data_IF_621896839127
#
_entry.id   IF_621896839127
#
_cell.length_a   1.000
_cell.length_b   1.000
_cell.length_c   1.000
_cell.angle_alpha   90.00
_cell.angle_beta   90.00
_cell.angle_gamma   90.00
#
_symmetry.space_group_name_H-M   'P 1'
#
loop_
_entity.id
_entity.type
_entity.pdbx_description
1 polymer ?
#
# COMPACT_ATOMS: atom_id res chain seq x y z
N UNK A 1 -0.34 18.83 9.00
CA UNK A 1 -0.88 18.37 10.18
C UNK A 1 -0.94 16.48 11.30
N UNK A 2 -1.58 15.74 10.10
CA UNK A 2 -1.98 14.57 10.73
C UNK A 2 -0.20 14.00 11.54
N UNK A 3 0.94 14.27 10.37
CA UNK A 3 2.54 13.64 11.11
C UNK A 3 2.52 13.66 12.13
N UNK A 4 2.51 15.18 12.41
CA UNK A 4 2.53 15.62 14.35
C UNK A 4 1.51 14.79 15.28
N UNK A 5 0.51 15.07 14.67
CA UNK A 5 -0.49 14.04 15.60
C UNK A 5 0.22 12.55 15.42
N UNK A 6 0.62 12.48 14.59
CA UNK A 6 0.88 10.76 14.39
C UNK A 6 2.32 10.72 15.29
N UNK A 7 3.52 11.54 15.32
CA UNK A 7 4.24 11.66 16.01
C UNK A 7 4.27 11.54 17.69
N UNK A 8 3.11 12.41 18.00
CA UNK A 8 2.93 12.54 19.40
C UNK A 8 2.43 11.06 20.16
N UNK A 9 1.64 10.59 19.08
CA UNK A 9 1.02 9.27 19.23
C UNK A 9 1.80 8.57 20.07
N UNK A 10 3.14 8.12 18.89
CA UNK A 10 4.53 7.49 18.95
C UNK A 10 5.04 7.66 20.17
N UNK A 11 5.38 8.92 20.29
CA UNK A 11 6.02 9.07 21.73
C UNK A 11 4.92 8.68 22.97
N UNK A 12 4.05 8.85 22.96
CA UNK A 12 3.01 8.28 23.88
C UNK A 12 2.97 7.21 24.28
N UNK A 13 2.58 6.17 22.79
CA UNK A 13 2.35 4.93 22.44
C UNK A 13 3.47 4.30 22.43
N UNK A 14 4.20 3.48 23.41
CA UNK A 14 5.79 2.81 22.94
C UNK A 14 5.63 1.42 22.84
N UNK A 15 4.42 1.20 21.86
CA UNK A 15 3.77 -0.41 21.40
C UNK A 15 4.68 -0.69 20.16
N UNK A 16 4.88 -1.84 19.73
CA UNK A 16 5.25 -2.45 18.64
C UNK A 16 3.89 -2.48 18.03
N UNK A 17 4.16 -2.06 16.23
CA UNK A 17 2.31 -2.45 15.66
C UNK A 17 1.83 -1.10 15.09
N UNK A 18 2.33 -0.07 15.25
CA UNK A 18 2.39 1.82 15.05
C UNK A 18 0.38 1.79 15.51
N UNK A 19 -0.16 2.01 13.96
CA UNK A 19 -1.33 2.14 13.57
C UNK A 19 -2.44 1.37 14.50
N UNK A 20 -1.85 -0.48 14.31
CA UNK A 20 -2.57 -1.32 14.97
C UNK A 20 -2.42 -0.68 16.37
N UNK A 21 -1.46 -1.19 16.79
CA UNK A 21 -0.88 -0.93 18.37
C UNK A 21 -1.86 0.16 19.22
N UNK A 22 -1.91 1.31 18.54
CA UNK A 22 -2.86 2.60 18.64
C UNK A 22 -3.98 2.83 18.93
N UNK A 23 -4.63 1.90 17.65
CA UNK A 23 -6.43 0.61 17.95
C UNK A 23 -6.73 -0.21 19.09
N UNK A 24 -5.77 -0.34 18.85
CA UNK A 24 -5.62 -1.89 20.22
C UNK A 24 -5.98 -1.12 21.48
N UNK A 25 -5.02 -0.07 21.67
CA UNK A 25 -5.12 0.54 23.40
C UNK A 25 -6.48 1.73 23.48
N UNK A 26 -6.80 1.98 22.67
CA UNK A 26 -7.65 3.21 22.38
C UNK A 26 -9.29 2.27 22.09
N UNK A 27 -9.53 1.54 21.35
CA UNK A 27 -10.77 0.72 20.83
C UNK A 27 -10.81 -0.98 21.58
N UNK A 28 -9.71 -1.38 21.57
CA UNK A 28 -9.37 -2.79 21.98
C UNK A 28 -9.06 -3.54 20.62
N UNK A 29 -9.64 -5.00 20.92
CA UNK A 29 -8.78 -5.86 19.84
C UNK A 29 -10.08 -6.25 18.54
N UNK A 30 -11.19 -6.01 19.14
CA UNK A 30 -12.01 -5.78 17.49
C UNK A 30 -12.00 -5.32 16.55
N UNK A 31 -11.92 -3.57 16.62
CA UNK A 31 -11.39 -2.94 16.17
C UNK A 31 -10.16 -2.91 15.43
N UNK A 32 -9.21 -3.29 16.39
CA UNK A 32 -7.91 -3.51 16.08
C UNK A 32 -7.70 -3.96 14.98
N UNK A 33 -8.55 -5.53 15.14
CA UNK A 33 -8.21 -6.43 14.55
C UNK A 33 -9.12 -6.34 12.72
N UNK A 34 -9.86 -5.53 12.58
CA UNK A 34 -10.46 -4.86 11.01
C UNK A 34 -9.53 -3.90 10.30
N UNK A 35 -8.75 -3.01 11.38
CA UNK A 35 -7.93 -2.23 10.81
C UNK A 35 -6.93 -3.11 10.01
N UNK A 36 -6.20 -4.24 11.09
CA UNK A 36 -5.15 -5.01 10.04
C UNK A 36 -5.81 -5.73 9.28
N UNK A 37 -6.85 -6.39 9.36
CA UNK A 37 -7.47 -7.25 8.08
C UNK A 37 -7.55 -6.37 7.14
N UNK A 38 -8.49 -4.70 7.00
CA UNK A 38 -7.91 -4.34 5.66
C UNK A 38 -6.95 -3.95 5.19
N UNK A 39 -6.05 -3.59 6.23
CA UNK A 39 -4.75 -3.84 5.69
C UNK A 39 -3.95 -4.20 4.88
N UNK A 40 -3.69 -5.73 5.52
CA UNK A 40 -3.53 -6.43 5.09
C UNK A 40 -4.17 -7.72 3.51
N UNK A 41 -5.76 -7.09 3.33
CA UNK A 41 -6.58 -7.59 2.49
C UNK A 41 -6.54 -6.66 1.35
N UNK A 42 -6.79 -5.62 1.52
CA UNK A 42 -6.81 -4.25 0.34
C UNK A 42 -5.68 -3.47 0.43
N UNK A 43 -4.66 -2.56 1.43
CA UNK A 43 -3.90 -1.54 1.14
C UNK A 43 -2.92 -2.12 0.91
N UNK A 44 -2.46 -3.30 1.32
CA UNK A 44 -1.10 -4.15 0.78
C UNK A 44 -1.06 -4.75 -0.65
N UNK A 45 -2.05 -5.02 -1.25
CA UNK A 45 -2.06 -5.69 -2.21
C UNK A 45 -2.66 -4.90 -3.72
N UNK A 46 -3.34 -3.50 -3.37
CA UNK A 46 -3.50 -2.56 -3.94
C UNK A 46 -1.76 -1.65 -4.08
N UNK A 47 -1.27 -1.39 -3.22
CA UNK A 47 0.32 -0.97 -3.65
C UNK A 47 0.68 -1.41 -4.06
N UNK A 48 0.96 -2.67 -4.04
CA UNK A 48 1.78 -3.84 -4.88
C UNK A 48 1.54 -3.66 -6.16
N UNK A 49 0.02 -3.50 -6.62
CA UNK A 49 -0.73 -3.56 -8.00
C UNK A 49 -0.29 -2.03 -8.57
N UNK A 50 -0.11 -1.00 -8.01
CA UNK A 50 -0.07 0.15 -8.23
C UNK A 50 1.21 0.37 -8.74
N UNK A 51 1.84 -0.06 -8.18
CA UNK A 51 3.64 0.03 -8.15
C UNK A 51 3.98 -1.22 -9.47
N UNK A 52 3.76 -2.18 -9.52
CA UNK A 52 3.85 -2.86 -10.44
C UNK A 52 3.34 -2.60 -12.23
N UNK A 53 2.01 -2.07 -11.54
CA UNK A 53 1.67 -1.43 -12.98
C UNK A 53 2.40 -0.47 -13.47
N UNK A 54 2.84 0.40 -12.68
CA UNK A 54 4.01 1.54 -12.74
C UNK A 54 5.06 1.22 -13.51
N UNK A 55 5.71 0.40 -12.78
CA UNK A 55 6.99 0.05 -13.30
C UNK A 55 6.84 -0.76 -14.66
N UNK A 56 5.86 -1.41 -14.78
CA UNK A 56 5.42 -2.05 -16.78
C UNK A 56 5.17 -1.09 -17.85
N UNK A 57 4.28 -0.20 -17.29
CA UNK A 57 4.02 1.42 -17.95
C UNK A 57 5.76 1.64 -18.49
N UNK A 58 6.61 2.12 -17.76
CA UNK A 58 7.65 3.00 -18.11
C UNK A 58 8.74 1.84 -18.64
N UNK A 59 8.82 0.61 -17.99
CA UNK A 59 9.74 -0.94 -18.63
C UNK A 59 9.38 -0.72 -20.27
N UNK A 60 8.01 -0.22 -20.94
CA UNK A 60 7.01 -0.29 -21.95
C UNK A 60 7.74 0.61 -22.97
N UNK A 61 7.86 2.20 -22.17
CA UNK A 61 8.03 3.02 -22.70
C UNK A 61 8.86 3.34 -23.75
N UNK A 62 10.28 2.65 -23.44
CA UNK A 62 10.83 2.83 -24.94
C UNK A 62 11.23 1.96 -25.75
N UNK A 63 10.46 0.40 -25.71
CA UNK A 63 9.79 -0.11 -26.84
C UNK A 63 8.93 0.49 -27.64
N UNK A 64 8.25 1.51 -27.08
CA UNK A 64 6.76 2.13 -28.03
C UNK A 64 7.33 3.58 -27.73
N UNK A 65 7.97 4.04 -28.31
CA UNK A 65 8.55 5.45 -28.51
C UNK A 65 7.15 6.44 -29.09
N UNK A 66 6.46 5.85 -30.02
CA UNK A 66 5.21 6.91 -30.33
C UNK A 66 3.49 6.50 -30.46
N UNK A 67 3.70 5.57 -29.44
CA UNK A 67 2.54 5.11 -29.23
C UNK A 67 2.32 4.46 -27.86
N UNK A 68 1.07 4.25 -27.52
CA UNK A 68 0.66 4.03 -26.38
C UNK A 68 1.01 2.65 -25.93
N UNK A 69 1.42 2.13 -24.87
CA UNK A 69 1.75 0.68 -25.05
C UNK A 69 0.11 -0.26 -24.58
N UNK A 70 0.11 -1.63 -25.43
CA UNK A 70 -1.09 -2.16 -25.31
C UNK A 70 -1.27 -2.45 -24.03
N UNK A 71 -2.40 -2.27 -23.53
CA UNK A 71 -2.99 -2.39 -22.15
C UNK A 71 -3.08 -3.63 -21.45
N UNK A 72 -2.93 -5.04 -22.54
CA UNK A 72 -2.93 -6.38 -22.41
C UNK A 72 -1.08 -6.97 -22.41
N UNK A 73 -0.23 -6.06 -22.93
CA UNK A 73 0.82 -6.18 -22.26
C UNK A 73 1.76 -5.48 -21.07
N UNK A 74 1.07 -4.11 -21.00
CA UNK A 74 1.24 -3.53 -19.66
C UNK A 74 0.57 -4.65 -18.32
N UNK A 75 -0.61 -5.01 -18.42
CA UNK A 75 -0.99 -5.74 -17.74
C UNK A 75 -0.43 -7.51 -17.24
N UNK A 76 0.09 -7.82 -18.64
CA UNK A 76 0.66 -8.98 -18.63
C UNK A 76 2.08 -8.95 -17.76
N UNK A 77 2.57 -8.26 -17.88
CA UNK A 77 4.04 -7.56 -16.86
C UNK A 77 3.88 -7.45 -15.99
N UNK A 78 2.93 -6.35 -15.62
CA UNK A 78 2.24 -6.63 -13.91
C UNK A 78 2.20 -7.49 -13.18
N UNK A 79 1.07 -8.58 -13.68
CA UNK A 79 0.83 -9.88 -13.62
C UNK A 79 2.40 -10.71 -13.26
N UNK A 80 3.32 -10.56 -13.93
CA UNK A 80 4.50 -11.22 -13.59
C UNK A 80 5.32 -10.79 -12.80
N UNK A 81 5.32 -9.60 -12.47
CA UNK A 81 5.95 -8.66 -11.76
C UNK A 81 5.06 -8.72 -9.74
N UNK A 82 4.24 -9.28 -10.24
CA UNK A 82 3.71 -9.37 -8.82
C UNK A 82 3.90 -10.67 -8.12
#
# INVERSE_FOLDING_TARGET
>A
VGAYCYAELGCMIKKSGADYAYIMETFGPFAAFIRLWVECMIVRPCSQAIVALTFSIYVLKPFYPTCSPPDDAARLLAVVCI
#
